data_IF_028841335535
#
_entry.id   IF_028841335535
#
_cell.length_a   1.000
_cell.length_b   1.000
_cell.length_c   1.000
_cell.angle_alpha   90.00
_cell.angle_beta   90.00
_cell.angle_gamma   90.00
#
_symmetry.space_group_name_H-M   'P 1'
#
loop_
_entity.id
_entity.type
_entity.pdbx_description
1 polymer ?
#
# COMPACT_ATOMS: atom_id res chain seq x y z
N UNK A 1 -14.03 -3.24 7.20
CA UNK A 1 -14.34 -5.17 6.61
C UNK A 1 -15.12 -4.81 5.50
N UNK A 2 -16.58 -4.10 5.77
CA UNK A 2 -17.36 -3.61 4.93
C UNK A 2 -17.17 -2.66 3.28
N UNK A 3 -16.24 -1.67 4.22
CA UNK A 3 -15.56 -0.39 3.29
C UNK A 3 -14.14 -1.26 3.00
N UNK A 4 -13.30 -1.89 3.43
CA UNK A 4 -12.50 -2.28 2.68
C UNK A 4 -12.64 -3.32 0.97
N UNK A 5 -13.67 -3.78 1.26
CA UNK A 5 -13.73 -5.01 0.21
C UNK A 5 -14.77 -3.78 -0.66
N UNK A 6 -15.67 -3.03 -0.37
CA UNK A 6 -16.28 -2.10 -1.64
C UNK A 6 -14.94 -0.65 -2.25
N UNK A 7 -14.32 -0.33 -1.52
CA UNK A 7 -12.80 0.14 -1.65
C UNK A 7 -12.07 -0.66 -2.41
N UNK A 8 -11.77 -1.96 -2.20
CA UNK A 8 -10.88 -2.60 -3.35
C UNK A 8 -11.77 -3.33 -4.55
N UNK A 9 -13.29 -3.52 -4.77
CA UNK A 9 -13.80 -3.37 -5.84
C UNK A 9 -13.64 -2.81 -6.77
N UNK A 10 -13.54 -0.89 -6.51
CA UNK A 10 -13.28 0.41 -7.28
C UNK A 10 -12.13 0.78 -7.75
N UNK A 11 -11.31 0.37 -7.05
CA UNK A 11 -9.73 0.32 -6.79
C UNK A 11 -9.33 -0.61 -8.48
N UNK A 12 -10.17 -1.68 -8.10
CA UNK A 12 -9.52 -2.76 -9.49
C UNK A 12 -10.17 -2.24 -10.19
N UNK A 13 -11.13 -2.07 -10.17
CA UNK A 13 -11.84 -1.94 -11.72
C UNK A 13 -11.05 -0.27 -11.94
N UNK A 14 -10.91 0.83 -11.73
CA UNK A 14 -10.11 1.99 -11.99
C UNK A 14 -8.73 1.88 -12.30
N UNK A 15 -8.28 0.71 -11.35
CA UNK A 15 -7.05 0.02 -11.77
C UNK A 15 -6.78 -0.58 -12.79
N UNK A 16 -7.43 -1.45 -13.21
CA UNK A 16 -7.42 -1.85 -14.19
C UNK A 16 -7.46 -1.01 -15.81
N UNK A 17 -8.19 -0.23 -15.72
CA UNK A 17 -8.87 0.75 -16.75
C UNK A 17 -7.46 1.84 -16.62
N UNK A 18 -6.99 2.48 -15.69
CA UNK A 18 -5.83 3.46 -15.66
C UNK A 18 -4.31 2.50 -15.92
N UNK A 19 -4.75 1.75 -15.52
CA UNK A 19 -2.94 0.71 -15.47
C UNK A 19 -2.69 0.42 -16.91
N UNK A 20 -3.76 0.11 -17.90
CA UNK A 20 -3.48 -0.38 -19.35
C UNK A 20 -2.94 1.17 -19.81
N UNK A 21 -3.43 2.59 -19.38
CA UNK A 21 -3.23 3.61 -20.19
C UNK A 21 -2.20 4.21 -19.98
N UNK A 22 -1.38 3.72 -18.86
CA UNK A 22 0.42 3.89 -18.41
C UNK A 22 1.30 3.24 -18.58
N UNK A 23 2.32 4.04 -19.50
CA UNK A 23 3.73 3.83 -19.66
C UNK A 23 4.63 3.32 -18.76
N UNK A 24 4.94 1.70 -18.40
CA UNK A 24 5.73 1.19 -17.41
C UNK A 24 6.88 1.87 -16.70
N UNK A 25 7.87 3.09 -17.78
CA UNK A 25 8.99 3.21 -17.95
C UNK A 25 9.34 4.63 -16.99
N UNK A 26 8.42 5.54 -17.26
CA UNK A 26 8.08 6.88 -16.23
C UNK A 26 7.80 6.60 -14.76
N UNK A 27 6.66 5.27 -15.03
CA UNK A 27 6.55 5.08 -13.49
C UNK A 27 7.65 4.69 -12.57
N UNK A 28 8.66 3.33 -13.32
CA UNK A 28 9.33 2.85 -12.57
C UNK A 28 10.50 3.90 -11.90
N UNK A 29 10.53 5.02 -12.98
CA UNK A 29 11.95 6.04 -12.29
C UNK A 29 11.05 6.88 -11.16
N UNK A 30 9.72 7.57 -11.50
CA UNK A 30 9.27 8.28 -10.91
C UNK A 30 8.96 7.44 -9.32
N UNK A 31 8.83 6.64 -9.46
CA UNK A 31 8.95 5.83 -7.73
C UNK A 31 9.90 5.13 -7.88
N UNK A 32 10.89 4.77 -8.24
CA UNK A 32 12.41 5.73 -7.63
C UNK A 32 12.86 6.29 -7.04
N UNK A 33 12.50 7.68 -8.09
CA UNK A 33 13.42 8.68 -7.41
C UNK A 33 12.11 8.99 -5.98
N UNK A 34 11.30 9.29 -5.37
CA UNK A 34 10.35 8.88 -4.44
C UNK A 34 10.97 8.01 -3.40
N UNK A 35 11.19 6.75 -3.55
CA UNK A 35 11.54 5.88 -2.76
C UNK A 35 13.19 6.33 -2.13
N UNK A 36 13.49 6.92 -2.58
CA UNK A 36 15.05 7.76 -2.89
C UNK A 36 14.64 8.83 -1.66
N UNK A 37 14.10 9.68 -2.57
CA UNK A 37 12.81 10.50 -1.15
C UNK A 37 13.07 10.53 0.22
N UNK A 38 11.96 9.31 0.37
CA UNK A 38 11.42 8.32 1.20
C UNK A 38 12.54 8.29 2.34
N UNK A 39 13.65 7.72 1.72
CA UNK A 39 14.81 7.26 2.29
C UNK A 39 15.35 8.56 3.39
N UNK A 40 15.96 9.31 2.46
CA UNK A 40 16.46 10.20 2.71
C UNK A 40 15.73 11.21 4.02
N UNK A 41 14.16 11.47 4.05
CA UNK A 41 13.31 11.75 4.71
C UNK A 41 13.41 11.28 5.98
N UNK A 42 13.41 9.72 5.99
CA UNK A 42 13.38 8.57 7.06
C UNK A 42 14.31 8.91 8.00
N UNK A 43 15.43 9.13 7.13
CA UNK A 43 17.02 9.67 7.81
C UNK A 43 17.34 10.48 8.93
N UNK A 44 16.35 12.22 7.83
CA UNK A 44 16.70 12.85 8.68
C UNK A 44 15.62 13.55 9.77
N UNK A 45 14.43 12.47 9.98
CA UNK A 45 13.70 12.24 11.21
C UNK A 45 13.79 13.37 11.73
N UNK A 46 12.56 15.12 11.90
CA UNK A 46 12.41 15.30 13.06
C UNK A 46 12.43 14.69 14.40
N UNK A 47 13.29 15.20 15.38
CA UNK A 47 13.07 15.09 17.09
C UNK A 47 12.24 15.79 17.40
N UNK A 48 11.23 15.98 17.07
CA UNK A 48 9.87 17.15 17.39
C UNK A 48 8.55 15.75 18.25
N UNK A 49 8.57 15.76 19.12
CA UNK A 49 7.71 15.19 20.05
C UNK A 49 7.42 16.82 21.20
N UNK A 50 6.37 17.07 20.45
CA UNK A 50 5.27 17.65 21.29
C UNK A 50 4.50 18.45 20.29
N UNK A 51 2.91 17.65 19.98
CA UNK A 51 1.74 18.24 20.15
C UNK A 51 1.04 17.29 20.81
N UNK A 52 0.85 17.13 22.11
CA UNK A 52 -0.71 16.41 23.14
C UNK A 52 -1.91 17.34 22.58
N UNK A 53 -2.58 16.63 21.46
CA UNK A 53 -4.03 16.40 21.65
C UNK A 53 -5.06 17.73 21.41
N UNK A 54 -5.94 17.32 20.26
CA UNK A 54 -7.17 18.09 20.23
C UNK A 54 -7.39 17.26 18.89
N UNK A 55 -7.57 15.62 18.68
CA UNK A 55 -8.17 15.52 17.10
C UNK A 55 -9.67 16.06 16.95
N UNK A 56 -9.64 16.00 15.91
CA UNK A 56 -10.99 16.25 15.33
C UNK A 56 -11.68 14.46 15.76
N UNK A 57 -12.99 14.41 16.08
CA UNK A 57 -13.73 13.19 16.24
C UNK A 57 -13.78 12.39 15.08
N UNK A 58 -12.64 11.63 14.74
CA UNK A 58 -12.83 11.23 13.49
C UNK A 58 -13.98 10.03 13.62
N UNK A 59 -15.14 10.15 12.61
CA UNK A 59 -15.90 9.02 12.09
C UNK A 59 -15.35 8.17 11.88
N UNK A 60 -15.52 6.63 12.34
CA UNK A 60 -14.73 5.86 11.84
C UNK A 60 -15.12 5.30 10.64
N UNK A 61 -16.08 5.36 9.96
CA UNK A 61 -16.31 5.21 8.68
C UNK A 61 -15.85 6.03 7.75
N UNK A 62 -15.54 7.46 8.37
CA UNK A 62 -14.48 8.42 7.16
C UNK A 62 -12.98 7.96 7.45
N UNK A 63 -12.39 7.22 8.29
CA UNK A 63 -11.03 6.90 9.01
C UNK A 63 -10.98 5.48 7.80
N UNK A 64 -12.14 4.62 7.63
CA UNK A 64 -12.14 3.39 7.08
C UNK A 64 -12.02 3.48 5.45
N UNK A 65 -12.95 4.54 5.03
CA UNK A 65 -13.18 5.28 3.92
C UNK A 65 -11.74 5.53 3.12
N UNK A 66 -11.30 6.28 4.33
CA UNK A 66 -10.18 7.02 3.43
C UNK A 66 -8.22 5.85 3.29
N UNK A 67 -8.38 5.36 4.58
CA UNK A 67 -7.42 3.94 4.67
C UNK A 67 -7.97 3.32 3.03
N UNK A 68 -8.95 2.99 2.97
CA UNK A 68 -9.30 2.49 2.00
C UNK A 68 -9.20 2.84 0.47
N UNK A 69 -9.34 4.04 0.36
CA UNK A 69 -9.07 4.95 -0.79
C UNK A 69 -7.78 5.18 -0.92
N UNK A 70 -6.80 5.38 -0.14
CA UNK A 70 -5.72 5.40 0.40
C UNK A 70 -4.80 4.05 -0.92
N UNK A 71 -5.41 2.71 0.38
CA UNK A 71 -4.41 1.64 -0.36
C UNK A 71 -4.94 1.49 -1.59
N UNK A 72 -6.36 1.85 -2.06
CA UNK A 72 -7.21 1.52 -3.84
C UNK A 72 -6.19 2.46 -4.75
N UNK A 73 -5.70 3.23 -4.20
CA UNK A 73 -4.73 4.09 -5.10
C UNK A 73 -3.66 3.92 -5.24
N UNK A 74 -3.22 3.34 -4.38
CA UNK A 74 -1.53 2.71 -3.47
C UNK A 74 -0.95 1.00 -4.71
N UNK A 75 -2.21 0.63 -4.43
CA UNK A 75 -2.35 -0.53 -5.27
C UNK A 75 -2.79 -0.82 -6.28
N UNK A 76 -3.32 0.39 -6.74
CA UNK A 76 -4.34 0.01 -8.42
C UNK A 76 -2.88 0.52 -9.54
N UNK A 77 -3.74 -0.89 -10.12
CA UNK A 77 -2.75 -1.25 -11.34
C UNK A 77 -1.77 -2.41 -11.35
N UNK A 78 -1.65 -2.88 -9.48
CA UNK A 78 -0.42 -3.84 -9.41
C UNK A 78 -0.91 -5.00 -10.18
N UNK A 79 0.71 -5.97 -10.22
CA UNK A 79 0.09 -7.36 -11.26
C UNK A 79 -0.69 -8.39 -10.36
N UNK A 80 -1.01 -8.23 -9.17
CA UNK A 80 -2.24 -8.87 -8.48
C UNK A 80 -3.49 -8.55 -8.81
N UNK A 81 -3.67 -7.32 -9.29
CA UNK A 81 -5.02 -6.89 -9.91
C UNK A 81 -5.11 -7.47 -11.57
N UNK A 82 -4.25 -7.24 -11.97
CA UNK A 82 -4.03 -7.98 -13.38
C UNK A 82 -4.48 -9.65 -13.18
N UNK A 83 -3.51 -10.05 -12.45
CA UNK A 83 -3.90 -11.76 -12.19
C UNK A 83 -5.15 -11.92 -11.88
N UNK A 84 -5.84 -11.43 -10.90
CA UNK A 84 -7.10 -11.36 -10.27
C UNK A 84 -8.02 -11.14 -11.89
N UNK A 85 -8.40 -10.11 -12.53
CA UNK A 85 -8.77 -10.02 -13.80
C UNK A 85 -8.88 -10.94 -14.52
N UNK A 86 -7.75 -11.54 -14.79
CA UNK A 86 -6.96 -12.81 -16.13
C UNK A 86 -7.73 -13.77 -15.63
N UNK A 87 -7.94 -14.20 -14.05
CA UNK A 87 -8.76 -15.28 -13.54
C UNK A 87 -10.08 -14.96 -13.28
N UNK A 88 -10.98 -13.89 -13.62
CA UNK A 88 -12.05 -13.10 -13.51
C UNK A 88 -12.59 -13.89 -14.62
N UNK A 89 -11.91 -13.15 -15.96
CA UNK A 89 -11.75 -14.08 -17.31
C UNK A 89 -12.56 -15.05 -17.56
N UNK A 90 -11.55 -16.56 -16.62
CA UNK A 90 -11.46 -17.80 -16.70
C UNK A 90 -12.38 -18.25 -16.08
N UNK A 91 -12.80 -18.07 -14.90
CA UNK A 91 -13.50 -18.49 -13.93
C UNK A 91 -14.96 -17.93 -13.45
N UNK A 92 -15.49 -18.05 -12.48
CA UNK A 92 -16.79 -17.16 -12.06
C UNK A 92 -16.39 -15.99 -11.87
N UNK A 93 -16.93 -14.86 -12.26
CA UNK A 93 -16.22 -13.48 -12.03
C UNK A 93 -16.95 -13.26 -10.67
N UNK A 94 -17.79 -13.93 -9.66
CA UNK A 94 -18.59 -13.49 -8.56
C UNK A 94 -17.41 -14.10 -7.21
N UNK A 95 -17.56 -15.36 -7.74
CA UNK A 95 -16.58 -16.18 -7.18
C UNK A 95 -14.83 -15.81 -6.67
N UNK A 96 -14.11 -15.51 -8.16
CA UNK A 96 -12.68 -15.20 -7.81
C UNK A 96 -12.93 -13.67 -7.21
N UNK A 97 -14.14 -12.74 -7.32
CA UNK A 97 -13.90 -11.47 -6.55
C UNK A 97 -13.95 -11.71 -5.21
N UNK A 98 -14.74 -12.57 -4.37
CA UNK A 98 -15.18 -13.34 -2.79
C UNK A 98 -13.27 -13.93 -2.77
N UNK A 99 -13.30 -14.48 -3.69
CA UNK A 99 -11.31 -14.77 -3.20
C UNK A 99 -10.66 -14.29 -2.71
N UNK A 100 -9.95 -13.13 -4.24
CA UNK A 100 -9.46 -12.19 -3.91
C UNK A 100 -9.42 -11.01 -2.64
N UNK A 101 -10.91 -10.66 -2.68
CA UNK A 101 -11.10 -9.73 -1.33
C UNK A 101 -10.67 -10.19 0.09
N UNK A 102 -11.12 -11.88 -0.09
CA UNK A 102 -11.02 -12.54 1.25
C UNK A 102 -9.39 -12.54 1.81
N UNK A 103 -8.61 -13.02 0.47
CA UNK A 103 -7.08 -13.11 0.41
C UNK A 103 -6.43 -12.22 0.67
N UNK A 104 -6.72 -10.77 0.06
CA UNK A 104 -6.32 -9.23 0.59
C UNK A 104 -6.49 -9.21 2.00
N UNK A 105 -7.85 -9.29 2.46
CA UNK A 105 -8.17 -9.35 3.76
C UNK A 105 -7.08 -10.34 4.80
N UNK A 106 -6.79 -10.84 4.57
CA UNK A 106 -6.19 -12.19 5.22
C UNK A 106 -4.75 -12.25 5.24
N UNK A 107 -4.28 -11.45 4.23
CA UNK A 107 -3.01 -10.64 3.90
C UNK A 107 -2.47 -9.48 4.89
N UNK A 108 -3.11 -8.88 4.84
CA UNK A 108 -3.37 -7.35 5.78
C UNK A 108 -3.45 -7.49 7.20
N UNK A 109 -4.19 -8.84 7.71
CA UNK A 109 -4.38 -9.11 8.93
C UNK A 109 -3.52 -9.89 9.95
N UNK A 110 -2.58 -10.87 8.37
CA UNK A 110 -1.20 -11.25 8.88
C UNK A 110 -0.51 -10.26 9.14
N UNK A 111 -0.18 -9.65 8.49
CA UNK A 111 0.35 -8.51 8.01
C UNK A 111 0.32 -7.43 9.68
N UNK A 112 -0.54 -7.18 9.64
CA UNK A 112 -0.83 -6.29 11.14
C UNK A 112 -0.68 -7.09 11.72
N UNK A 113 -0.89 -8.28 12.21
CA UNK A 113 -0.77 -9.71 13.33
C UNK A 113 1.45 -9.84 13.70
N UNK A 114 1.70 -9.70 12.69
CA UNK A 114 3.25 -9.83 12.51
C UNK A 114 3.84 -8.33 13.02
N UNK A 115 3.31 -7.36 12.28
CA UNK A 115 3.54 -5.89 12.42
C UNK A 115 3.76 -5.46 13.96
N UNK A 116 2.49 -5.81 14.87
CA UNK A 116 2.23 -5.25 16.02
C UNK A 116 3.49 -6.29 16.65
N UNK A 117 3.82 -7.55 16.39
CA UNK A 117 4.60 -8.68 17.47
C UNK A 117 5.69 -7.84 17.05
N UNK A 118 6.41 -7.86 15.95
CA UNK A 118 7.30 -7.54 16.07
C UNK A 118 7.88 -5.89 16.23
N UNK A 119 7.19 -4.90 15.62
CA UNK A 119 7.11 -3.59 16.28
C UNK A 119 7.27 -3.30 17.79
N UNK A 120 6.52 -3.99 18.98
CA UNK A 120 6.34 -4.20 20.31
C UNK A 120 8.31 -4.65 20.74
N UNK A 121 9.05 -5.34 20.05
CA UNK A 121 10.64 -5.37 20.25
C UNK A 121 11.57 -4.63 19.25
N UNK A 122 11.20 -3.67 18.23
CA UNK A 122 12.02 -3.43 17.64
C UNK A 122 12.62 -1.63 18.25
N UNK A 123 13.01 -1.20 18.64
CA UNK A 123 13.76 0.30 18.85
C UNK A 123 13.09 1.11 17.60
N UNK A 124 12.81 2.39 17.86
CA UNK A 124 12.46 3.18 17.01
C UNK A 124 13.51 3.58 15.83
N UNK A 125 14.54 3.83 16.35
CA UNK A 125 16.02 3.76 15.92
C UNK A 125 16.19 2.44 14.70
N UNK A 126 16.00 1.35 15.32
CA UNK A 126 16.21 0.02 14.42
C UNK A 126 15.29 0.04 13.11
N UNK A 127 13.85 0.63 13.80
CA UNK A 127 12.89 0.88 12.52
C UNK A 127 13.36 1.88 11.38
N UNK A 128 13.62 3.16 11.75
CA UNK A 128 14.12 3.89 11.27
C UNK A 128 15.15 3.80 9.82
N UNK A 129 15.96 3.14 10.42
CA UNK A 129 17.33 2.64 9.48
C UNK A 129 16.89 1.61 8.68
N UNK A 130 16.10 1.03 9.15
CA UNK A 130 15.51 -0.77 8.20
C UNK A 130 14.81 -0.16 7.44
N UNK A 131 13.92 0.62 7.75
CA UNK A 131 12.98 1.39 6.70
C UNK A 131 13.43 2.00 5.62
N UNK A 132 14.61 2.95 5.88
CA UNK A 132 15.21 4.35 5.38
C UNK A 132 16.05 2.91 4.32
N UNK A 133 16.79 2.36 4.79
CA UNK A 133 17.50 1.26 4.34
C UNK A 133 16.41 0.34 3.14
N UNK A 134 15.44 -0.23 3.34
CA UNK A 134 14.59 -0.59 2.57
C UNK A 134 14.19 -0.25 1.33
N UNK A 135 13.80 1.48 1.68
CA UNK A 135 13.35 2.62 0.68
C UNK A 135 14.20 2.56 -0.30
N UNK A 136 15.98 2.61 0.49
CA UNK A 136 17.00 3.12 -0.58
C UNK A 136 17.41 1.97 -1.69
N UNK A 137 17.25 0.77 -0.88
CA UNK A 137 17.41 -0.75 -2.00
C UNK A 137 16.41 -0.68 -2.96
N UNK A 138 15.09 -0.30 -2.62
CA UNK A 138 13.80 -0.55 -3.59
C UNK A 138 14.15 0.88 -4.61
N UNK A 139 14.51 1.62 -3.96
CA UNK A 139 14.79 3.00 -4.94
C UNK A 139 15.76 2.77 -5.75
N UNK A 140 17.04 2.15 -5.61
CA UNK A 140 17.93 2.11 -6.77
C UNK A 140 17.13 1.00 -7.50
N UNK A 141 16.79 0.10 -7.34
CA UNK A 141 16.57 -1.09 -7.83
C UNK A 141 15.64 -0.43 -8.66
N UNK A 142 14.75 -0.15 -8.73
CA UNK A 142 13.64 0.85 -9.23
C UNK A 142 14.43 1.72 -10.65
N UNK A 143 15.38 2.14 -10.36
CA UNK A 143 15.66 3.10 -11.15
C UNK A 143 16.66 2.72 -11.92
N UNK A 144 17.31 0.91 -11.44
CA UNK A 144 18.48 0.50 -12.31
C UNK A 144 17.20 -0.43 -13.19
N UNK A 145 16.26 -0.98 -13.17
CA UNK A 145 15.30 -2.05 -13.80
C UNK A 145 14.34 -1.44 -14.74
N UNK A 146 14.22 0.14 -14.45
CA UNK A 146 12.77 1.12 -15.15
C UNK A 146 13.80 0.90 -16.84
#
# INVERSE_FOLDING_TARGET
TLGYAIANVVATIVGAVLGAALPERPIGIAAGILFLGFALWTLRGDDDEDDEDTGPSIKVGGVVMSIALSIAIAEMGDKTQLATAALAARNQPIGTWIGATAGAASAGLVGALFGQRIGRHLSDRTLRYASAGLFAVFGVLLLVTA
#
